data_IF_557186119084
#
_entry.id   IF_557186119084
#
_cell.length_a   1.000
_cell.length_b   1.000
_cell.length_c   1.000
_cell.angle_alpha   90.00
_cell.angle_beta   90.00
_cell.angle_gamma   90.00
#
_symmetry.space_group_name_H-M   'P 1'
#
loop_
_entity.id
_entity.type
_entity.pdbx_description
1 polymer ?
#
# COMPACT_ATOMS: atom_id res chain seq x y z
N UNK A 1 4.01 2.69 27.33
CA UNK A 1 3.79 3.47 25.91
C UNK A 1 2.49 4.16 25.86
N UNK A 2 2.33 5.35 25.75
CA UNK A 2 0.72 5.95 25.66
C UNK A 2 0.13 5.81 24.50
N UNK A 3 -1.50 4.61 24.45
CA UNK A 3 -1.65 4.16 23.24
C UNK A 3 -2.27 5.98 22.20
N UNK A 4 -2.86 6.95 22.73
CA UNK A 4 -3.33 8.29 22.65
C UNK A 4 -2.05 9.00 21.96
N UNK A 5 -1.04 8.83 21.81
CA UNK A 5 0.41 9.02 21.31
C UNK A 5 1.16 8.33 20.44
N UNK A 6 0.45 7.07 19.93
CA UNK A 6 0.91 6.16 19.43
C UNK A 6 0.26 6.13 17.85
N UNK A 7 1.18 5.71 16.92
CA UNK A 7 0.37 5.14 15.49
C UNK A 7 1.14 4.27 15.34
N UNK A 8 0.49 2.92 14.58
CA UNK A 8 1.20 2.09 13.91
C UNK A 8 0.83 2.95 12.33
N UNK A 9 2.16 2.43 11.66
CA UNK A 9 2.38 2.69 10.25
C UNK A 9 2.93 1.87 9.58
N UNK A 10 1.71 1.44 8.22
CA UNK A 10 2.19 0.38 7.04
C UNK A 10 2.57 1.03 6.24
N UNK A 11 3.79 0.68 5.47
CA UNK A 11 4.03 1.33 4.33
C UNK A 11 4.07 -0.18 3.13
N UNK A 12 3.37 0.26 2.25
CA UNK A 12 3.08 -0.07 0.77
C UNK A 12 2.03 -1.81 1.01
N UNK A 13 1.91 -1.71 2.09
CA UNK A 13 0.45 -2.99 2.37
C UNK A 13 -0.80 -2.56 1.29
N UNK A 14 -0.60 -2.47 0.10
CA UNK A 14 -1.64 -2.02 -0.64
C UNK A 14 -1.72 -3.24 -1.71
N UNK A 15 -3.63 -3.41 -2.12
CA UNK A 15 -3.99 -4.32 -3.25
C UNK A 15 -3.45 -4.47 -4.34
N UNK A 16 -2.08 -3.28 -4.94
CA UNK A 16 -1.17 -3.84 -6.25
C UNK A 16 -0.18 -4.71 -5.95
N UNK A 17 0.12 -4.59 -4.49
CA UNK A 17 1.28 -5.42 -3.97
C UNK A 17 1.08 -6.81 -3.18
N UNK A 18 -0.34 -6.74 -3.11
CA UNK A 18 -0.68 -7.94 -1.92
C UNK A 18 -1.60 -8.60 -2.69
N UNK A 19 -3.05 -8.08 -3.51
CA UNK A 19 -4.06 -8.64 -3.19
C UNK A 19 -4.00 -9.53 -4.69
N UNK A 20 -4.23 -10.95 -5.25
CA UNK A 20 -4.27 -11.66 -6.57
C UNK A 20 -4.91 -11.14 -7.77
N UNK A 21 -5.71 -9.86 -7.34
CA UNK A 21 -6.06 -8.82 -8.74
C UNK A 21 -5.57 -8.00 -8.85
N UNK A 22 -4.36 -7.30 -7.95
CA UNK A 22 -3.45 -6.40 -7.97
C UNK A 22 -2.51 -6.57 -8.79
N UNK A 23 -1.43 -5.25 -9.26
CA UNK A 23 -0.56 -5.24 -10.23
C UNK A 23 -0.23 -6.50 -9.98
N UNK A 24 0.84 -6.98 -9.16
CA UNK A 24 1.94 -7.73 -9.12
C UNK A 24 0.99 -9.66 -8.28
N UNK A 25 0.04 -9.48 -8.12
CA UNK A 25 -0.78 -10.60 -8.24
C UNK A 25 -0.98 -10.78 -10.00
N UNK A 26 -1.42 -10.13 -10.32
CA UNK A 26 -1.80 -10.47 -11.99
C UNK A 26 -0.56 -10.65 -13.27
N UNK A 27 0.95 -10.31 -12.29
CA UNK A 27 1.56 -10.23 -13.15
C UNK A 27 2.48 -11.68 -12.80
N UNK A 28 1.87 -12.10 -11.59
CA UNK A 28 2.57 -13.62 -10.64
C UNK A 28 3.98 -13.41 -10.05
N UNK A 29 4.00 -11.95 -9.40
CA UNK A 29 4.67 -11.70 -8.80
C UNK A 29 4.84 -11.43 -7.45
N UNK A 30 3.67 -11.64 -6.81
CA UNK A 30 3.49 -11.53 -5.24
C UNK A 30 4.00 -12.81 -4.28
N UNK A 31 4.74 -12.53 -3.05
CA UNK A 31 4.90 -13.44 -2.74
C UNK A 31 4.13 -13.68 -1.57
N UNK A 32 4.20 -14.79 -1.22
CA UNK A 32 2.87 -15.67 0.09
C UNK A 32 3.41 -15.08 1.08
N UNK A 33 4.55 -14.98 1.70
CA UNK A 33 4.90 -14.92 3.04
C UNK A 33 4.55 -13.26 3.67
N UNK A 34 4.70 -12.36 2.43
CA UNK A 34 4.41 -11.02 2.39
C UNK A 34 2.92 -11.14 2.69
N UNK A 35 1.67 -11.83 1.34
CA UNK A 35 0.48 -11.67 1.67
C UNK A 35 0.03 -12.07 2.68
N UNK A 36 0.73 -13.10 3.63
CA UNK A 36 0.23 -12.88 5.78
C UNK A 36 0.40 -11.87 6.38
N UNK A 37 1.16 -11.06 5.69
CA UNK A 37 1.39 -9.98 6.91
C UNK A 37 0.35 -8.85 7.50
N UNK A 38 -0.65 -8.62 6.64
CA UNK A 38 -1.62 -8.18 6.73
C UNK A 38 -2.58 -9.03 8.33
N UNK A 39 -2.87 -10.24 8.02
CA UNK A 39 -3.35 -10.73 9.04
C UNK A 39 -2.71 -10.82 10.57
N UNK A 40 -1.24 -10.75 10.14
CA UNK A 40 -0.73 -10.64 11.19
C UNK A 40 -0.50 -9.31 12.53
N UNK A 41 -0.89 -8.51 11.42
CA UNK A 41 -0.66 -7.01 11.82
C UNK A 41 -2.06 -7.11 12.58
N UNK A 42 -3.36 -7.34 12.21
CA UNK A 42 -4.71 -6.94 12.29
C UNK A 42 -4.69 -6.90 13.96
N UNK A 43 -3.99 -7.70 14.77
CA UNK A 43 -4.64 -7.96 16.20
C UNK A 43 -3.74 -6.79 16.96
N UNK A 44 -2.61 -6.28 16.43
CA UNK A 44 -2.04 -5.22 17.11
C UNK A 44 -2.72 -3.79 16.53
N UNK A 45 -2.92 -3.57 15.58
CA UNK A 45 -4.08 -2.12 14.75
C UNK A 45 -4.74 -2.40 15.36
N UNK A 46 -6.18 -3.73 15.84
CA UNK A 46 -7.25 -2.96 16.33
C UNK A 46 -7.20 -2.99 17.71
N UNK A 47 -5.79 -3.42 18.37
CA UNK A 47 -5.57 -2.96 19.97
C UNK A 47 -5.26 -2.10 20.29
N UNK A 48 -4.93 -1.13 19.11
CA UNK A 48 -3.83 0.29 19.18
C UNK A 48 -5.19 0.91 19.28
N UNK A 49 -6.11 0.85 18.07
CA UNK A 49 -7.09 1.48 17.75
C UNK A 49 -8.10 1.82 18.71
N UNK A 50 -8.56 0.49 19.61
CA UNK A 50 -9.31 0.43 20.63
C UNK A 50 -8.81 1.22 22.04
N UNK A 51 -7.30 1.48 21.75
CA UNK A 51 -7.05 1.81 22.81
C UNK A 51 -6.99 3.55 23.03
N UNK A 52 -7.27 4.25 21.56
CA UNK A 52 -7.42 5.22 21.00
C UNK A 52 -5.87 5.79 20.05
N UNK A 53 -5.34 5.02 19.84
CA UNK A 53 -4.00 5.39 18.84
C UNK A 53 -4.52 5.61 17.55
N UNK A 54 -3.90 5.63 16.60
CA UNK A 54 -4.11 5.64 15.18
C UNK A 54 -3.37 4.96 14.04
N UNK A 55 -4.02 4.58 13.43
CA UNK A 55 -3.20 3.65 12.32
C UNK A 55 -3.50 4.50 10.58
N UNK A 56 -1.74 4.22 10.49
CA UNK A 56 -1.45 5.74 9.52
C UNK A 56 -0.89 4.57 8.00
N UNK A 57 -1.49 4.62 7.09
CA UNK A 57 -1.13 3.54 5.67
C UNK A 57 0.29 4.93 4.90
N UNK A 58 1.01 4.12 4.70
CA UNK A 58 1.86 5.01 3.54
C UNK A 58 1.82 4.16 2.57
N UNK A 59 1.45 4.76 0.82
CA UNK A 59 1.01 4.29 -0.02
C UNK A 59 1.72 4.48 -1.19
N UNK A 60 2.55 3.49 -1.99
CA UNK A 60 3.50 3.62 -3.06
C UNK A 60 2.88 4.50 -4.06
N UNK A 61 2.39 5.47 -4.87
CA UNK A 61 1.66 6.23 -6.04
C UNK A 61 2.45 6.07 -7.25
N UNK A 62 1.69 5.63 -8.38
CA UNK A 62 2.29 5.69 -9.35
C UNK A 62 1.39 6.86 -10.05
N UNK A 63 1.88 8.27 -10.28
CA UNK A 63 1.12 9.60 -10.76
C UNK A 63 0.83 9.33 -12.03
N UNK A 64 -0.45 9.93 -12.10
CA UNK A 64 -0.58 9.59 -13.68
C UNK A 64 -0.23 11.07 -14.48
N UNK A 65 0.00 10.59 -15.52
CA UNK A 65 0.56 11.84 -16.37
C UNK A 65 -0.97 12.14 -17.35
N UNK A 66 -0.24 12.08 -18.98
CA UNK A 66 -1.44 12.64 -19.76
C UNK A 66 -1.94 10.88 -20.13
N UNK A 67 -2.91 11.17 -20.56
CA UNK A 67 -4.13 10.00 -20.64
C UNK A 67 -3.71 9.23 -19.86
N UNK A 68 -3.89 9.24 -18.77
CA UNK A 68 -3.48 8.36 -17.62
C UNK A 68 -2.46 7.31 -17.43
N UNK A 69 -1.20 7.99 -18.34
CA UNK A 69 -0.34 6.83 -18.59
C UNK A 69 0.37 7.22 -17.06
N UNK A 70 1.01 6.06 -16.90
CA UNK A 70 1.51 6.26 -15.38
C UNK A 70 2.79 6.74 -15.41
N UNK A 71 3.74 8.06 -14.45
CA UNK A 71 4.90 8.27 -14.92
C UNK A 71 5.70 7.52 -13.48
N UNK A 72 6.55 6.43 -14.47
CA UNK A 72 7.53 5.37 -14.20
C UNK A 72 8.84 5.36 -14.62
N UNK A 73 10.04 5.82 -13.46
CA UNK A 73 11.34 5.84 -13.35
C UNK A 73 11.62 5.02 -14.37
N UNK A 74 12.84 5.53 -15.00
CA UNK A 74 13.47 4.26 -16.25
C UNK A 74 13.87 2.70 -15.57
N UNK A 75 14.57 2.85 -13.89
CA UNK A 75 14.98 1.69 -13.40
C UNK A 75 13.34 1.00 -12.75
N UNK A 76 12.67 1.79 -12.23
CA UNK A 76 11.43 1.02 -12.45
C UNK A 76 10.84 0.06 -13.19
N UNK A 77 10.87 0.41 -14.68
CA UNK A 77 10.17 0.38 -15.50
C UNK A 77 10.89 -0.98 -15.98
N UNK A 78 12.19 -1.13 -16.06
CA UNK A 78 13.00 -2.27 -16.36
C UNK A 78 12.75 -3.35 -15.05
N UNK A 79 12.80 -2.83 -13.68
CA UNK A 79 12.17 -4.00 -12.76
C UNK A 79 11.34 -4.52 -13.09
N UNK A 80 10.43 -4.05 -12.88
CA UNK A 80 8.81 -4.23 -13.43
C UNK A 80 7.99 -3.67 -14.26
N UNK A 81 8.41 -4.17 -15.71
CA UNK A 81 7.97 -4.33 -16.99
C UNK A 81 6.28 -4.39 -16.85
N UNK A 82 6.15 -4.85 -16.23
CA UNK A 82 3.84 -5.37 -16.22
C UNK A 82 3.49 -4.42 -15.68
N UNK A 83 4.05 -3.19 -15.12
CA UNK A 83 3.25 -2.12 -14.28
C UNK A 83 3.03 -0.73 -15.71
N UNK A 84 1.69 -0.89 -15.43
CA UNK A 84 1.01 -0.10 -16.46
C UNK A 84 -0.19 0.68 -15.98
N UNK A 85 -0.89 1.03 -16.94
CA UNK A 85 -2.42 2.33 -16.55
C UNK A 85 -3.37 1.83 -15.79
N UNK A 86 -3.53 2.68 -14.90
CA UNK A 86 -4.21 2.41 -13.30
C UNK A 86 -3.29 1.70 -12.26
N UNK A 87 -2.21 1.04 -12.65
CA UNK A 87 -1.83 0.47 -11.31
C UNK A 87 -1.41 1.54 -10.57
N UNK A 88 -1.11 1.11 -9.46
CA UNK A 88 -0.64 2.35 -7.91
C UNK A 88 -1.36 4.00 -8.34
N UNK A 89 -2.34 3.50 -8.97
CA UNK A 89 -3.19 5.15 -9.21
C UNK A 89 -4.08 5.69 -8.43
N UNK A 90 -3.42 6.65 -7.80
CA UNK A 90 -4.53 7.54 -6.53
C UNK A 90 -5.39 7.40 -6.58
N UNK A 91 -6.36 6.25 -5.46
CA UNK A 91 -7.58 6.51 -5.34
C UNK A 91 -8.38 5.26 -6.19
N UNK A 92 -7.75 4.61 -6.40
CA UNK A 92 -7.88 3.39 -7.26
C UNK A 92 -7.71 1.94 -6.28
N UNK A 93 -8.79 0.92 -6.73
CA UNK A 93 -8.34 -0.08 -6.05
C UNK A 93 -6.85 -0.55 -5.61
N UNK A 94 -5.79 -0.83 -6.44
CA UNK A 94 -4.67 -1.17 -6.23
C UNK A 94 -4.06 -0.08 -5.10
N UNK A 95 -4.36 0.61 -5.63
CA UNK A 95 -3.50 2.17 -4.45
C UNK A 95 -4.10 2.14 -3.41
N UNK A 96 -5.25 1.15 -2.91
CA UNK A 96 -5.41 1.44 -1.47
C UNK A 96 -5.30 0.12 -0.35
N UNK A 97 -5.40 0.31 0.71
CA UNK A 97 -4.56 -0.38 2.00
C UNK A 97 -5.29 -1.59 1.46
N UNK A 98 -4.66 -2.64 1.70
CA UNK A 98 -5.64 -4.18 1.94
C UNK A 98 -7.12 -4.10 3.09
N UNK A 99 -7.98 -4.48 2.60
CA UNK A 99 -9.20 -4.93 2.90
C UNK A 99 -8.73 -5.35 4.53
N UNK A 100 -8.51 -6.34 5.02
CA UNK A 100 -8.03 -6.88 6.08
C UNK A 100 -7.54 -5.51 7.23
N UNK A 101 -6.94 -4.26 6.46
CA UNK A 101 -6.37 -3.63 7.35
C UNK A 101 -7.26 -2.13 7.44
N UNK A 102 -7.72 -1.83 6.16
CA UNK A 102 -8.58 -1.04 6.29
C UNK A 102 -9.70 -0.81 7.23
N UNK A 103 -10.57 0.93 7.83
CA UNK A 103 -9.98 1.94 7.01
C UNK A 103 -8.46 2.49 7.44
N UNK A 104 -7.80 3.45 7.43
CA UNK A 104 -6.52 3.94 7.73
C UNK A 104 -7.27 5.29 8.23
N UNK A 105 -6.93 5.65 9.35
CA UNK A 105 -7.22 7.35 9.79
C UNK A 105 -6.70 8.51 8.88
N UNK A 106 -5.22 8.26 8.80
CA UNK A 106 -4.62 8.62 8.10
C UNK A 106 -3.61 7.83 6.07
N UNK A 107 -3.85 8.77 5.46
CA UNK A 107 -2.99 7.87 3.96
C UNK A 107 -2.08 8.76 4.03
N UNK A 108 -0.71 8.39 3.56
CA UNK A 108 -0.03 9.24 2.73
C UNK A 108 0.80 8.84 1.83
N UNK A 109 0.15 9.49 0.51
CA UNK A 109 1.26 9.11 -0.92
C UNK A 109 2.41 9.52 -0.73
N UNK A 110 2.87 8.16 -1.63
CA UNK A 110 4.69 8.74 -1.43
C UNK A 110 5.02 8.01 -2.87
N UNK A 111 5.84 8.75 -4.20
CA UNK A 111 6.05 8.89 -4.81
C UNK A 111 7.83 7.91 -5.08
N UNK A 112 8.48 7.67 -4.20
CA UNK A 112 9.76 6.98 -3.99
C UNK A 112 9.85 5.65 -3.27
N UNK A 113 10.54 4.85 -3.16
CA UNK A 113 10.79 3.98 -2.46
C UNK A 113 10.83 4.62 -0.99
N UNK A 114 11.12 5.56 -0.14
CA UNK A 114 11.24 6.01 1.44
C UNK A 114 9.86 6.25 1.24
N UNK A 115 9.57 5.89 2.38
CA UNK A 115 7.97 6.92 3.16
C UNK A 115 8.27 8.56 3.58
N UNK A 116 9.29 8.80 3.87
CA UNK A 116 9.81 10.23 4.15
C UNK A 116 10.94 11.03 3.33
#
# INVERSE_FOLDING_TARGET
>A
MNPTRTALLTIDLQNDFLHPKGAYGRAGQSADAIAQLPDRIKPLRDTLIAAGGYFISAQFTLVSGRNDEPLIAAHLRELRPFLGKGDFASGGFGHSVVDTLAPADFTIEKVAYSAF
#
